data_IF_178725456036
#
_entry.id   IF_178725456036
#
_cell.length_a   1.000
_cell.length_b   1.000
_cell.length_c   1.000
_cell.angle_alpha   90.00
_cell.angle_beta   90.00
_cell.angle_gamma   90.00
#
_symmetry.space_group_name_H-M   'P 1'
#
loop_
_entity.id
_entity.type
_entity.pdbx_description
1 polymer ?
#
# COMPACT_ATOMS: atom_id res chain seq x y z
N UNK A 1 -2.60 67.94 22.89
CA UNK A 1 -1.66 67.36 23.27
C UNK A 1 -1.69 65.90 23.05
N UNK A 2 -0.17 65.13 22.77
CA UNK A 2 0.42 64.29 21.76
C UNK A 2 -0.46 62.70 21.93
N UNK A 3 -1.05 62.59 21.13
CA UNK A 3 -0.58 60.97 20.57
C UNK A 3 0.67 60.24 20.61
N UNK A 4 0.63 58.98 21.67
CA UNK A 4 1.46 58.37 21.89
C UNK A 4 0.71 56.74 22.96
N UNK A 5 0.21 55.99 22.30
CA UNK A 5 0.77 55.37 20.99
C UNK A 5 2.23 53.86 21.41
N UNK A 6 1.26 52.72 22.03
CA UNK A 6 2.14 51.76 22.18
C UNK A 6 1.57 50.53 22.84
N UNK A 7 0.47 49.87 21.16
CA UNK A 7 -0.20 48.39 21.67
C UNK A 7 1.04 47.37 20.96
N UNK A 8 2.23 46.77 22.41
CA UNK A 8 3.21 46.12 21.59
C UNK A 8 1.77 44.77 21.02
N UNK A 9 2.02 44.67 19.69
CA UNK A 9 1.63 43.04 19.58
C UNK A 9 2.58 42.00 19.49
N UNK A 10 2.55 41.63 20.55
CA UNK A 10 3.02 40.58 20.50
C UNK A 10 2.77 39.43 19.59
N UNK A 11 3.89 39.31 18.35
CA UNK A 11 3.87 38.29 17.59
C UNK A 11 4.17 36.79 18.30
N UNK A 12 3.22 35.92 18.49
CA UNK A 12 3.82 34.84 18.53
C UNK A 12 3.97 34.27 17.31
N UNK A 13 5.25 33.10 17.26
CA UNK A 13 5.35 32.75 16.21
C UNK A 13 4.33 31.97 15.20
N UNK A 14 4.47 32.01 14.44
CA UNK A 14 3.49 31.44 13.48
C UNK A 14 4.11 30.08 13.42
N UNK A 15 3.19 29.16 13.55
CA UNK A 15 3.28 27.28 13.35
C UNK A 15 4.12 27.33 12.12
N UNK A 16 5.46 26.72 12.14
CA UNK A 16 6.08 26.78 10.80
C UNK A 16 5.10 25.09 10.13
N UNK A 17 4.46 25.56 9.13
CA UNK A 17 3.53 24.92 8.47
C UNK A 17 4.24 24.18 7.71
N UNK A 18 5.47 24.17 7.42
CA UNK A 18 5.60 23.20 6.27
C UNK A 18 6.92 22.18 7.10
N UNK A 19 6.63 22.58 8.79
CA UNK A 19 7.14 21.38 9.26
C UNK A 19 6.13 20.19 9.43
N UNK A 20 5.10 20.59 9.71
CA UNK A 20 3.85 20.23 10.13
C UNK A 20 3.37 19.28 9.11
N UNK A 21 3.89 19.82 7.70
CA UNK A 21 3.71 18.88 6.18
C UNK A 21 4.56 17.56 6.04
N UNK A 22 6.00 17.90 6.02
CA UNK A 22 6.84 17.24 6.02
C UNK A 22 6.79 15.83 7.28
N UNK A 23 6.33 16.15 8.38
CA UNK A 23 5.85 15.27 9.10
C UNK A 23 4.68 14.61 8.94
N UNK A 24 3.62 15.11 8.27
CA UNK A 24 2.64 14.38 8.24
C UNK A 24 3.14 13.33 7.06
N UNK A 25 3.93 13.85 5.91
CA UNK A 25 4.13 12.91 4.89
C UNK A 25 5.21 11.57 5.60
N UNK A 26 5.96 12.48 6.59
CA UNK A 26 6.81 10.98 6.79
C UNK A 26 5.77 9.99 6.96
N UNK A 27 5.14 10.68 8.38
CA UNK A 27 3.79 9.57 8.65
C UNK A 27 3.29 8.71 7.99
N UNK A 28 2.68 9.56 6.77
CA UNK A 28 1.54 8.93 5.48
C UNK A 28 2.47 7.86 4.98
N UNK A 29 3.79 8.01 4.62
CA UNK A 29 4.86 7.47 3.92
C UNK A 29 5.09 5.92 4.84
N UNK A 30 5.30 6.42 6.00
CA UNK A 30 5.75 4.75 6.66
C UNK A 30 4.16 4.05 6.79
N UNK A 31 2.78 4.44 7.46
CA UNK A 31 1.76 3.85 7.18
C UNK A 31 1.44 3.03 6.45
N UNK A 32 1.73 3.69 4.70
CA UNK A 32 1.51 3.39 3.45
C UNK A 32 2.59 1.86 3.30
N UNK A 33 3.76 1.97 3.70
CA UNK A 33 4.82 1.09 3.45
C UNK A 33 4.34 -0.21 4.43
N UNK A 34 4.00 0.30 5.60
CA UNK A 34 3.66 -1.00 6.49
C UNK A 34 2.32 -1.73 6.03
N UNK A 35 1.43 -0.96 5.23
CA UNK A 35 0.48 -1.51 4.44
C UNK A 35 0.33 -2.32 3.48
N UNK A 36 1.93 -1.65 3.17
CA UNK A 36 1.87 -2.70 2.16
C UNK A 36 2.71 -4.09 2.74
N UNK A 37 3.37 -3.57 3.35
CA UNK A 37 3.77 -5.32 3.68
C UNK A 37 3.10 -5.76 4.65
N UNK A 38 1.75 -5.26 5.03
CA UNK A 38 0.65 -6.06 5.73
C UNK A 38 -0.56 -6.51 4.53
N UNK A 39 -0.13 -6.08 3.31
CA UNK A 39 -0.68 -6.54 2.04
C UNK A 39 -0.22 -8.05 2.09
N UNK A 40 -0.43 -9.50 2.44
CA UNK A 40 0.05 -10.13 2.28
C UNK A 40 0.42 -10.70 0.55
N UNK A 41 1.53 -11.02 0.30
CA UNK A 41 1.89 -11.41 -0.69
C UNK A 41 0.87 -12.39 -1.22
N UNK A 42 0.30 -11.89 -2.53
CA UNK A 42 -0.74 -13.15 -3.33
C UNK A 42 0.00 -14.18 -4.07
N UNK A 43 -0.44 -15.24 -3.19
CA UNK A 43 0.00 -16.89 -3.67
C UNK A 43 -0.66 -17.51 -4.78
N UNK A 44 -0.41 -17.68 -5.91
CA UNK A 44 -1.69 -18.33 -6.66
C UNK A 44 -1.05 -19.95 -6.73
N UNK A 45 -2.27 -20.57 -6.43
CA UNK A 45 -2.39 -22.43 -6.02
C UNK A 45 -3.39 -23.02 -7.23
N UNK A 46 -2.94 -24.33 -7.58
CA UNK A 46 -4.14 -25.17 -8.14
C UNK A 46 -4.54 -25.68 -7.22
N UNK A 47 -5.97 -26.25 -7.40
CA UNK A 47 -6.97 -27.00 -6.56
C UNK A 47 -6.94 -27.91 -7.32
N UNK A 48 -7.63 -29.46 -6.85
CA UNK A 48 -7.40 -30.72 -6.96
C UNK A 48 -8.61 -30.80 -8.44
N UNK A 49 -9.35 -29.89 -8.61
CA UNK A 49 -10.39 -29.65 -9.46
C UNK A 49 -9.82 -29.03 -10.69
N UNK A 50 -8.55 -28.17 -11.03
CA UNK A 50 -7.75 -27.61 -12.01
C UNK A 50 -8.02 -26.19 -11.95
N UNK A 51 -8.56 -25.52 -10.79
CA UNK A 51 -8.56 -24.24 -10.74
C UNK A 51 -7.75 -23.71 -10.35
N UNK A 52 -7.61 -22.51 -10.68
CA UNK A 52 -6.14 -21.67 -10.34
C UNK A 52 -7.05 -20.98 -8.98
N UNK A 53 -6.50 -20.41 -7.74
CA UNK A 53 -6.74 -19.82 -6.71
C UNK A 53 -6.06 -19.06 -6.24
N UNK A 54 -6.22 -17.62 -5.91
CA UNK A 54 -5.01 -16.26 -5.34
C UNK A 54 -5.71 -16.78 -3.84
N UNK A 55 -4.33 -17.15 -2.94
CA UNK A 55 -4.53 -17.04 -1.18
C UNK A 55 -3.86 -15.97 -1.20
N UNK A 56 -4.47 -14.83 0.16
CA UNK A 56 -3.76 -14.30 0.72
C UNK A 56 -4.06 -14.03 2.34
N UNK A 57 -3.02 -13.60 3.14
CA UNK A 57 -3.18 -14.12 4.60
C UNK A 57 -3.44 -14.12 5.35
N UNK A 58 -4.84 -13.19 4.56
CA UNK A 58 -5.75 -12.34 5.57
C UNK A 58 -7.78 -12.59 4.88
N UNK A 59 -7.57 -12.79 3.74
CA UNK A 59 -8.66 -13.13 2.96
C UNK A 59 -9.03 -14.37 2.27
N UNK A 60 -10.14 -14.79 2.10
CA UNK A 60 -10.93 -15.92 1.74
C UNK A 60 -10.01 -16.53 0.42
N UNK A 61 -9.99 -17.55 0.12
CA UNK A 61 -8.95 -18.20 -1.29
C UNK A 61 -10.42 -17.50 -2.41
N UNK A 62 -9.26 -17.10 -3.61
CA UNK A 62 -10.83 -16.43 -4.82
C UNK A 62 -10.07 -17.30 -5.76
N UNK A 63 -10.80 -17.78 -6.49
CA UNK A 63 -10.69 -18.26 -7.72
C UNK A 63 -10.09 -17.59 -8.51
N UNK A 64 -9.15 -17.72 -9.83
CA UNK A 64 -9.15 -16.57 -11.02
C UNK A 64 -9.34 -17.24 -12.15
N UNK A 65 -9.42 -18.75 -12.62
CA UNK A 65 -8.99 -19.00 -13.53
C UNK A 65 -9.64 -20.54 -13.73
N UNK A 66 -10.15 -21.36 -14.54
CA UNK A 66 -10.17 -22.76 -14.84
C UNK A 66 -9.03 -22.74 -15.34
N UNK A 67 -7.71 -23.68 -15.16
CA UNK A 67 -6.78 -23.83 -16.09
C UNK A 67 -7.10 -25.19 -17.46
N UNK A 68 -7.07 -24.99 -18.73
CA UNK A 68 -7.02 -26.33 -19.68
C UNK A 68 -6.64 -27.22 -19.27
N UNK A 69 -7.68 -28.26 -19.94
CA UNK A 69 -7.02 -29.69 -19.97
C UNK A 69 -5.46 -29.92 -20.24
N UNK A 70 -4.66 -30.44 -19.85
CA UNK A 70 -3.20 -30.83 -19.78
C UNK A 70 -2.18 -30.05 -19.44
N UNK A 71 -2.78 -28.43 -18.79
CA UNK A 71 -1.85 -27.72 -17.95
C UNK A 71 -0.65 -28.35 -17.61
N UNK A 72 0.59 -28.42 -17.55
CA UNK A 72 1.30 -29.17 -16.84
C UNK A 72 1.60 -28.57 -15.35
N UNK A 73 0.86 -28.72 -14.28
CA UNK A 73 0.75 -27.72 -12.97
C UNK A 73 0.99 -28.98 -11.98
N UNK A 74 2.24 -29.08 -10.91
CA UNK A 74 2.20 -30.44 -9.77
C UNK A 74 0.92 -29.71 -8.68
N UNK A 75 0.32 -30.80 -7.80
CA UNK A 75 -0.65 -29.84 -6.52
C UNK A 75 0.00 -29.93 -5.69
N UNK A 76 0.14 -28.43 -5.09
CA UNK A 76 0.69 -27.53 -4.29
C UNK A 76 1.47 -26.77 -4.89
N UNK A 77 1.58 -26.95 -5.93
CA UNK A 77 2.71 -26.15 -6.77
C UNK A 77 2.39 -24.82 -6.55
N UNK A 78 3.22 -23.50 -5.76
CA UNK A 78 2.84 -22.16 -5.24
C UNK A 78 3.28 -21.45 -6.30
N UNK A 79 2.71 -20.73 -7.35
CA UNK A 79 2.95 -19.92 -8.07
C UNK A 79 3.36 -18.41 -7.95
N UNK A 80 4.34 -18.03 -8.22
CA UNK A 80 4.65 -16.20 -7.54
C UNK A 80 4.23 -15.48 -8.83
N UNK A 81 3.26 -14.63 -8.52
CA UNK A 81 2.96 -13.68 -9.39
C UNK A 81 4.15 -12.90 -10.06
N UNK A 82 4.62 -12.88 -11.34
CA UNK A 82 6.18 -12.21 -11.93
C UNK A 82 4.74 -11.10 -12.00
N UNK A 83 5.66 -9.92 -11.37
CA UNK A 83 5.17 -8.39 -11.20
C UNK A 83 5.58 -8.05 -12.79
N UNK A 84 4.32 -7.56 -13.63
CA UNK A 84 4.74 -6.75 -14.78
C UNK A 84 5.32 -6.03 -14.91
N UNK A 85 6.82 -5.75 -15.25
CA UNK A 85 6.48 -4.42 -15.63
C UNK A 85 5.98 -3.51 -16.26
N UNK A 86 5.17 -2.68 -15.43
CA UNK A 86 4.48 -1.80 -16.35
C UNK A 86 5.38 -1.11 -17.73
N UNK A 87 4.21 -0.58 -18.85
CA UNK A 87 5.46 0.06 -19.83
C UNK A 87 6.15 0.85 -19.07
N UNK A 88 7.45 0.80 -19.74
CA UNK A 88 8.28 2.00 -19.75
C UNK A 88 7.32 3.27 -19.96
N UNK A 89 7.63 3.95 -19.03
CA UNK A 89 7.42 5.31 -19.96
C UNK A 89 8.63 6.14 -19.91
#
# INVERSE_FOLDING_TARGET
>A
MKVQGKHAASQLPLPDHESDIADQASRAGRAAHERALAQGRKVLMRSAEGMLIERQRQQPDRVIRTLPPGTPVQVGQVLLRRKNPGPSR
#
